data_IF_886122609682
#
_entry.id   IF_886122609682
#
_cell.length_a   1.000
_cell.length_b   1.000
_cell.length_c   1.000
_cell.angle_alpha   90.00
_cell.angle_beta   90.00
_cell.angle_gamma   90.00
#
_symmetry.space_group_name_H-M   'P 1'
#
loop_
_entity.id
_entity.type
_entity.pdbx_description
1 polymer ?
#
# COMPACT_ATOMS: atom_id res chain seq x y z
N UNK A 1 -9.22 1.80 -6.02
CA UNK A 1 -8.08 3.05 -6.22
C UNK A 1 -7.18 2.81 -5.08
N UNK A 2 -6.06 2.33 -6.08
CA UNK A 2 -4.58 2.10 -5.23
C UNK A 2 -3.82 3.16 -5.86
N UNK A 3 -2.52 3.84 -5.00
CA UNK A 3 -1.33 4.33 -5.38
C UNK A 3 -0.41 4.15 -4.03
N UNK A 4 1.10 4.21 -4.85
CA UNK A 4 2.13 4.36 -4.71
C UNK A 4 2.86 5.00 -4.34
N UNK A 5 3.62 5.98 -3.44
CA UNK A 5 4.87 6.56 -4.16
C UNK A 5 6.01 6.31 -3.03
N UNK A 6 6.94 6.49 -4.21
CA UNK A 6 8.66 5.95 -3.75
C UNK A 6 9.54 6.62 -3.66
N UNK A 7 10.28 6.90 -3.14
CA UNK A 7 11.43 7.92 -3.15
C UNK A 7 12.50 8.26 -4.72
N UNK A 8 11.96 8.76 -5.34
CA UNK A 8 12.45 8.14 -6.66
C UNK A 8 14.24 8.23 -6.80
N UNK A 9 14.92 9.29 -5.85
CA UNK A 9 16.26 9.30 -5.35
C UNK A 9 16.63 7.98 -5.63
N UNK A 10 15.85 7.02 -4.28
CA UNK A 10 16.47 6.04 -3.95
C UNK A 10 16.13 4.95 -5.08
N UNK A 11 15.53 4.70 -6.31
CA UNK A 11 15.47 3.83 -6.83
C UNK A 11 15.28 3.90 -8.92
N UNK A 12 16.64 4.38 -9.18
CA UNK A 12 16.63 5.23 -10.59
C UNK A 12 16.04 4.24 -11.12
N UNK A 13 15.56 4.12 -12.28
CA UNK A 13 15.49 3.83 -13.46
C UNK A 13 13.85 2.64 -13.26
N UNK A 14 13.51 3.37 -12.29
CA UNK A 14 12.20 2.15 -11.66
C UNK A 14 10.91 1.65 -12.19
N UNK A 15 10.35 2.64 -13.23
CA UNK A 15 9.61 2.14 -13.99
C UNK A 15 9.88 1.23 -14.81
N UNK A 16 11.14 1.44 -15.48
CA UNK A 16 11.51 1.08 -16.32
C UNK A 16 11.78 -0.99 -15.78
N UNK A 17 11.86 -1.06 -14.38
CA UNK A 17 12.23 -2.45 -14.06
C UNK A 17 10.48 -3.15 -13.86
N UNK A 18 9.76 -1.90 -13.42
CA UNK A 18 8.58 -2.71 -13.02
C UNK A 18 7.89 -3.21 -14.50
N UNK A 19 8.03 -2.54 -15.54
CA UNK A 19 7.52 -2.82 -16.81
C UNK A 19 8.38 -4.47 -17.17
N UNK A 20 9.17 -5.24 -16.40
CA UNK A 20 9.44 -6.45 -16.61
C UNK A 20 8.78 -7.49 -16.08
N UNK A 21 7.16 -7.01 -15.53
CA UNK A 21 6.28 -7.12 -14.74
C UNK A 21 6.33 -8.34 -13.37
N UNK A 22 7.48 -7.56 -13.15
CA UNK A 22 7.65 -7.79 -11.38
C UNK A 22 6.86 -7.25 -10.19
N UNK A 23 6.73 -8.17 -9.19
CA UNK A 23 5.82 -7.08 -8.64
C UNK A 23 7.01 -6.03 -7.58
N UNK A 24 6.25 -4.90 -7.10
CA UNK A 24 6.97 -3.67 -6.49
C UNK A 24 8.28 -4.46 -5.47
N UNK A 25 8.01 -5.68 -4.79
CA UNK A 25 9.13 -5.46 -3.70
C UNK A 25 9.85 -6.96 -4.47
N UNK A 26 9.47 -7.71 -5.19
CA UNK A 26 10.02 -8.68 -5.50
C UNK A 26 11.47 -7.42 -6.48
N UNK A 27 10.87 -6.18 -7.25
CA UNK A 27 11.92 -5.56 -8.29
C UNK A 27 12.79 -4.71 -7.07
N UNK A 28 12.19 -4.03 -5.88
CA UNK A 28 13.50 -3.53 -5.02
C UNK A 28 14.37 -4.28 -4.86
N UNK A 29 13.64 -5.88 -4.12
CA UNK A 29 14.68 -6.59 -3.87
C UNK A 29 16.11 -7.09 -5.06
N UNK A 30 14.91 -7.14 -6.04
CA UNK A 30 16.46 -7.95 -7.31
C UNK A 30 17.06 -6.83 -8.03
N UNK A 31 16.73 -5.35 -7.96
CA UNK A 31 17.29 -4.95 -8.57
C UNK A 31 18.12 -3.84 -8.11
N UNK A 32 17.55 -3.64 -6.65
CA UNK A 32 18.02 -2.73 -5.90
C UNK A 32 18.80 -2.73 -4.36
N UNK A 33 18.37 -4.25 -4.26
CA UNK A 33 18.96 -4.42 -2.98
C UNK A 33 18.34 -4.11 -2.15
N UNK A 34 17.08 -3.77 -1.93
CA UNK A 34 16.24 -3.68 -0.81
C UNK A 34 15.44 -4.58 0.31
N UNK A 35 15.88 -4.87 1.63
CA UNK A 35 15.08 -5.94 2.47
C UNK A 35 14.38 -4.99 2.68
N UNK A 36 12.89 -5.19 2.73
CA UNK A 36 11.85 -4.55 3.69
C UNK A 36 12.06 -5.93 4.87
N UNK A 37 11.90 -5.07 6.35
CA UNK A 37 11.65 -5.56 7.22
C UNK A 37 10.67 -4.95 8.16
N UNK A 38 9.89 -3.86 8.07
CA UNK A 38 9.09 -3.50 8.73
C UNK A 38 7.90 -2.44 7.52
N UNK A 39 6.36 -3.05 8.30
CA UNK A 39 5.29 -2.50 7.69
C UNK A 39 4.49 -1.30 8.55
N UNK A 40 3.86 -0.71 8.75
CA UNK A 40 2.75 0.04 8.91
C UNK A 40 1.73 0.44 8.61
N UNK A 41 0.68 -0.12 9.13
CA UNK A 41 -0.52 0.26 8.35
C UNK A 41 -1.66 0.72 9.24
N UNK A 42 -2.61 1.50 8.87
CA UNK A 42 -3.62 2.18 9.11
C UNK A 42 -4.72 1.68 8.34
N UNK A 43 -5.88 2.02 9.23
CA UNK A 43 -7.18 1.22 8.53
C UNK A 43 -8.38 2.57 9.01
N UNK A 44 -8.63 3.51 8.38
CA UNK A 44 -10.02 4.69 8.93
C UNK A 44 -10.67 4.72 7.77
N UNK A 45 -11.78 5.43 8.35
CA UNK A 45 -13.03 6.11 7.66
C UNK A 45 -12.87 6.96 7.23
N UNK A 46 -12.95 7.26 5.36
CA UNK A 46 -13.41 9.03 5.04
C UNK A 46 -15.06 8.37 4.28
N UNK A 47 -15.20 9.82 4.06
CA UNK A 47 -15.94 9.87 3.04
C UNK A 47 -15.73 10.14 1.71
N UNK A 48 -16.48 9.66 0.52
CA UNK A 48 -16.24 10.12 -0.84
C UNK A 48 -16.30 11.12 -0.81
N UNK A 49 -15.04 12.24 -1.70
CA UNK A 49 -15.46 13.40 -2.28
C UNK A 49 -16.23 12.82 -3.68
N UNK A 50 -16.62 14.25 -4.18
CA UNK A 50 -17.17 13.93 -5.59
C UNK A 50 -16.13 13.43 -6.43
N UNK A 51 -14.77 13.68 -6.88
CA UNK A 51 -13.81 13.14 -7.33
C UNK A 51 -13.78 11.91 -7.20
N UNK A 52 -13.71 11.20 -5.87
CA UNK A 52 -13.14 10.13 -5.44
C UNK A 52 -14.56 9.07 -5.91
N UNK A 53 -15.32 9.75 -5.44
CA UNK A 53 -17.28 8.89 -5.69
C UNK A 53 -17.14 8.61 -7.14
N UNK A 54 -16.70 9.45 -7.62
CA UNK A 54 -16.90 9.22 -9.75
C UNK A 54 -15.91 8.23 -9.90
N UNK A 55 -14.75 8.15 -9.71
CA UNK A 55 -14.13 6.76 -9.46
C UNK A 55 -14.27 5.51 -9.15
N UNK A 56 -14.78 5.65 -8.07
CA UNK A 56 -15.83 4.26 -7.35
C UNK A 56 -16.47 4.29 -7.93
N UNK A 57 -17.32 5.17 -8.65
CA UNK A 57 -19.24 4.89 -8.98
C UNK A 57 -19.86 4.81 -7.57
N UNK A 58 -19.52 5.12 -7.11
CA UNK A 58 -20.69 5.56 -5.54
C UNK A 58 -20.96 6.75 -5.60
N UNK A 59 -21.90 6.80 -5.00
CA UNK A 59 -22.82 8.54 -4.24
C UNK A 59 -21.71 9.10 -3.53
N UNK A 60 -21.50 10.68 -3.93
CA UNK A 60 -20.35 11.36 -2.66
C UNK A 60 -21.41 11.05 -1.27
N UNK A 61 -20.34 11.23 -0.43
CA UNK A 61 -20.88 10.66 0.95
C UNK A 61 -20.73 9.55 1.52
N UNK A 62 -20.59 8.64 0.67
CA UNK A 62 -20.40 7.53 0.94
C UNK A 62 -19.07 7.20 1.23
N UNK A 63 -19.65 6.31 3.09
CA UNK A 63 -18.25 6.04 4.11
C UNK A 63 -17.62 4.81 2.96
N UNK A 64 -15.95 5.04 2.79
CA UNK A 64 -14.97 4.26 2.49
C UNK A 64 -13.76 3.59 3.42
N UNK A 65 -13.54 2.91 3.04
CA UNK A 65 -11.95 2.26 4.05
C UNK A 65 -10.83 3.10 3.18
N UNK A 66 -9.82 3.55 3.97
CA UNK A 66 -8.94 4.24 3.66
C UNK A 66 -7.64 3.38 4.34
N UNK A 67 -6.77 2.39 3.31
CA UNK A 67 -6.03 1.57 3.84
C UNK A 67 -4.43 2.26 3.53
N UNK A 68 -3.89 2.77 4.49
CA UNK A 68 -2.08 3.60 4.21
C UNK A 68 -1.51 2.36 5.07
N UNK A 69 -0.01 2.55 4.59
CA UNK A 69 0.73 1.21 4.37
C UNK A 69 2.52 1.95 4.42
N UNK A 70 2.80 2.19 5.66
CA UNK A 70 4.27 3.24 5.26
C UNK A 70 5.27 1.70 5.49
N UNK A 71 6.52 1.42 4.03
CA UNK A 71 7.55 0.92 4.43
C UNK A 71 8.81 0.82 4.71
N UNK A 72 9.24 0.33 5.07
CA UNK A 72 10.63 0.38 5.83
C UNK A 72 11.57 -0.57 5.58
N UNK A 73 12.94 -0.11 4.74
CA UNK A 73 14.13 -1.29 4.45
C UNK A 73 14.79 -1.49 6.13
N UNK A 74 15.92 -2.36 5.91
CA UNK A 74 16.08 -2.72 7.04
C UNK A 74 17.18 -1.55 7.94
N UNK A 75 17.51 -0.69 7.40
CA UNK A 75 17.70 0.34 7.66
C UNK A 75 16.58 1.58 8.58
N UNK A 76 15.87 1.14 8.48
CA UNK A 76 14.32 2.44 9.12
C UNK A 76 14.34 3.17 8.07
N UNK A 77 14.68 2.97 6.81
CA UNK A 77 14.52 3.84 5.83
C UNK A 77 13.05 4.17 5.31
N UNK A 78 12.56 5.08 5.10
CA UNK A 78 11.12 4.77 3.99
C UNK A 78 11.45 3.91 2.65
N UNK A 79 10.74 3.50 2.35
CA UNK A 79 10.75 2.71 1.03
C UNK A 79 9.49 2.81 0.36
N UNK A 80 8.44 3.24 1.13
CA UNK A 80 6.89 3.00 -0.12
C UNK A 80 5.80 3.64 1.36
N UNK A 81 4.55 4.57 0.49
CA UNK A 81 4.14 4.63 1.06
C UNK A 81 2.72 4.27 0.46
N UNK A 82 1.97 3.43 0.49
CA UNK A 82 0.84 3.14 -0.43
C UNK A 82 -0.66 3.33 0.63
N UNK A 83 -1.42 3.77 -0.79
CA UNK A 83 -3.36 3.95 -0.21
C UNK A 83 -4.25 3.57 -1.09
N UNK A 84 -5.12 2.76 -0.55
CA UNK A 84 -5.89 1.88 -0.93
C UNK A 84 -7.31 2.62 -0.49
N UNK A 85 -8.38 2.70 -1.30
CA UNK A 85 -9.50 3.19 -1.46
C UNK A 85 -10.36 2.25 -1.56
N UNK A 86 -11.12 1.97 -0.20
CA UNK A 86 -12.47 0.88 -0.77
C UNK A 86 -13.52 1.25 -0.64
N UNK A 87 -14.87 0.94 -1.28
CA UNK A 87 -16.06 1.20 -1.01
C UNK A 87 -16.39 0.66 0.43
N UNK A 88 -17.23 0.83 1.28
CA UNK A 88 -17.33 0.81 3.01
C UNK A 88 -18.08 -0.33 2.81
N UNK A 89 -19.40 0.03 1.90
CA UNK A 89 -20.49 -0.84 2.22
C UNK A 89 -20.16 -2.37 1.32
N UNK A 90 -19.25 -2.68 0.92
CA UNK A 90 -18.72 -3.97 0.16
C UNK A 90 -17.83 -4.28 1.03
N UNK A 91 -16.95 -4.23 1.33
CA UNK A 91 -15.46 -3.99 1.75
C UNK A 91 -15.69 -4.53 3.65
N UNK A 92 -14.97 -5.51 3.87
CA UNK A 92 -14.47 -5.72 5.49
C UNK A 92 -12.87 -5.70 5.30
N UNK A 93 -12.46 -6.07 6.62
CA UNK A 93 -11.42 -5.78 6.81
C UNK A 93 -11.03 -7.30 7.75
N UNK A 94 -10.47 -8.52 6.98
CA UNK A 94 -10.32 -8.94 7.83
C UNK A 94 -8.63 -9.71 8.43
N UNK A 95 -8.46 -10.12 9.65
CA UNK A 95 -6.94 -10.55 9.90
C UNK A 95 -7.53 -11.66 10.82
N UNK A 96 -6.26 -12.59 10.65
CA UNK A 96 -6.33 -13.91 11.23
C UNK A 96 -4.93 -13.66 12.09
N UNK A 97 -5.00 -13.93 13.23
CA UNK A 97 -3.60 -13.87 14.27
C UNK A 97 -3.82 -15.30 14.85
N UNK A 98 -2.03 -15.46 14.95
CA UNK A 98 -2.08 -16.98 15.24
C UNK A 98 -0.66 -16.60 16.46
N UNK A 99 -0.96 -17.78 17.65
CA UNK A 99 0.07 -17.58 18.21
C UNK A 99 1.07 -18.60 18.17
N UNK A 100 2.09 -18.21 18.06
CA UNK A 100 3.13 -19.55 17.95
C UNK A 100 3.33 -19.90 19.54
N UNK A 101 3.32 -21.77 19.45
CA UNK A 101 3.73 -22.39 20.05
C UNK A 101 4.94 -22.17 20.96
N UNK A 102 4.83 -21.96 22.59
CA UNK A 102 6.14 -21.90 22.81
C UNK A 102 6.44 -23.31 22.87
N UNK A 103 7.80 -22.98 21.91
CA UNK A 103 8.82 -24.26 22.52
C UNK A 103 9.43 -24.98 24.02
#
# INVERSE_FOLDING_TARGET
IDTSHLPARRFPGLRKQLERELSLYETLRLAYGIQLTEAEETIETVLADPHDARLLGVDPGLPLLLLSRHAYDVTGKPVEWAQSWYRGDRYKFVTRLRRTPDR
#
